data_IF_770180791692
#
_entry.id   IF_770180791692
#
_cell.length_a   1.000
_cell.length_b   1.000
_cell.length_c   1.000
_cell.angle_alpha   90.00
_cell.angle_beta   90.00
_cell.angle_gamma   90.00
#
_symmetry.space_group_name_H-M   'P 1'
#
loop_
_entity.id
_entity.type
_entity.pdbx_description
1 polymer ?
#
# COMPACT_ATOMS: atom_id res chain seq x y z
N UNK A 1 14.12 -7.62 7.33
CA UNK A 1 13.76 -7.14 8.89
C UNK A 1 12.82 -6.15 9.41
N UNK A 2 14.03 -5.29 9.24
CA UNK A 2 13.60 -3.21 9.50
C UNK A 2 12.25 -3.12 8.75
N UNK A 3 11.81 -3.34 7.12
CA UNK A 3 10.85 -2.95 6.58
C UNK A 3 9.54 -3.25 6.95
N UNK A 4 9.65 -4.98 7.80
CA UNK A 4 8.55 -5.60 8.73
C UNK A 4 8.48 -4.65 9.87
N UNK A 5 9.25 -4.00 10.04
CA UNK A 5 8.79 -3.36 11.64
C UNK A 5 8.45 -1.63 11.01
N UNK A 6 8.44 -1.16 9.97
CA UNK A 6 8.02 0.19 9.43
C UNK A 6 6.36 0.39 9.33
N UNK A 7 5.89 1.33 9.74
CA UNK A 7 4.30 1.76 9.00
C UNK A 7 3.85 1.74 7.75
N UNK A 8 4.82 1.59 7.22
CA UNK A 8 4.77 2.00 5.85
C UNK A 8 5.59 1.58 4.58
N UNK A 9 5.59 0.36 3.96
CA UNK A 9 6.77 0.12 2.95
C UNK A 9 6.00 0.48 1.47
N UNK A 10 6.18 1.12 0.90
CA UNK A 10 6.08 1.14 -0.59
C UNK A 10 7.48 0.24 -1.32
N UNK A 11 7.19 -0.37 -2.34
CA UNK A 11 7.89 -1.13 -2.77
C UNK A 11 7.86 -0.62 -4.97
N UNK A 12 9.17 -0.62 -5.19
CA UNK A 12 8.93 -0.15 -7.07
C UNK A 12 9.06 -1.27 -7.50
N UNK A 13 7.80 -1.80 -8.63
CA UNK A 13 7.43 -2.62 -9.34
C UNK A 13 8.43 -3.10 -9.73
N UNK A 14 9.01 -4.31 -10.64
CA UNK A 14 10.51 -4.85 -10.64
C UNK A 14 11.70 -4.72 -10.32
N UNK A 15 11.86 -4.01 -9.54
CA UNK A 15 13.24 -3.43 -8.89
C UNK A 15 13.36 -3.81 -7.84
N UNK A 16 12.18 -3.62 -7.19
CA UNK A 16 11.91 -4.33 -5.43
C UNK A 16 11.98 -5.69 -4.80
N UNK A 17 12.48 -5.91 -4.44
CA UNK A 17 12.23 -7.52 -3.72
C UNK A 17 12.80 -7.21 -2.38
N UNK A 18 12.49 -8.54 -1.63
CA UNK A 18 12.29 -8.66 -0.06
C UNK A 18 12.42 -9.96 0.06
N UNK A 19 13.27 -10.73 0.72
CA UNK A 19 13.25 -12.01 1.18
C UNK A 19 14.07 -12.32 2.50
N UNK A 20 13.97 -13.38 3.67
CA UNK A 20 14.77 -13.92 4.34
C UNK A 20 15.98 -14.80 3.91
N UNK A 21 16.00 -15.04 2.77
CA UNK A 21 17.06 -16.05 1.98
C UNK A 21 16.86 -15.47 0.00
N UNK A 22 17.62 -15.86 -0.21
CA UNK A 22 17.60 -16.23 -1.38
C UNK A 22 17.18 -17.03 -2.32
N UNK A 23 17.04 -16.90 -3.85
CA UNK A 23 16.80 -18.42 -4.67
C UNK A 23 18.01 -19.25 -4.77
N UNK A 24 19.54 -19.60 -4.80
CA UNK A 24 20.16 -20.48 -4.22
C UNK A 24 19.69 -21.36 -2.71
N UNK A 25 19.33 -20.11 -1.75
CA UNK A 25 19.16 -20.80 -0.55
C UNK A 25 18.01 -22.01 -0.49
N UNK A 26 17.02 -21.50 -1.32
CA UNK A 26 15.45 -22.44 -1.31
C UNK A 26 15.60 -23.23 -2.33
N UNK A 27 16.63 -23.29 -3.35
CA UNK A 27 17.13 -23.79 -4.50
C UNK A 27 17.39 -25.75 -3.32
N UNK A 28 18.35 -25.15 -2.58
CA UNK A 28 19.32 -26.10 -2.08
C UNK A 28 18.83 -26.78 -0.75
N UNK A 29 17.70 -26.01 -0.09
CA UNK A 29 16.95 -26.44 1.15
C UNK A 29 15.42 -27.21 0.67
N UNK A 30 14.60 -26.84 -0.82
CA UNK A 30 13.40 -27.60 -0.59
C UNK A 30 13.45 -27.92 -2.28
N UNK A 31 14.46 -28.00 -3.23
CA UNK A 31 14.31 -27.75 -4.06
C UNK A 31 13.74 -27.32 -5.46
N UNK A 32 13.03 -26.30 -4.86
CA UNK A 32 12.15 -25.37 -5.93
C UNK A 32 13.10 -24.61 -6.66
N UNK A 33 13.14 -24.42 -7.65
CA UNK A 33 13.90 -22.89 -8.39
C UNK A 33 12.61 -22.02 -8.80
N UNK A 34 13.16 -21.02 -8.25
CA UNK A 34 12.73 -19.28 -8.19
C UNK A 34 12.89 -18.57 -8.35
N UNK A 35 12.59 -17.27 -8.79
CA UNK A 35 12.93 -16.16 -9.02
C UNK A 35 13.27 -15.17 -8.13
N UNK A 36 13.85 -14.05 -8.08
CA UNK A 36 13.88 -13.39 -6.63
C UNK A 36 12.48 -12.40 -6.61
N UNK A 37 11.80 -12.33 -8.04
CA UNK A 37 10.20 -11.41 -7.92
C UNK A 37 9.47 -12.35 -7.74
N UNK A 38 9.23 -13.80 -7.87
CA UNK A 38 8.66 -14.53 -7.37
C UNK A 38 8.58 -14.91 -6.23
N UNK A 39 9.61 -14.67 -5.20
CA UNK A 39 9.57 -15.04 -4.08
C UNK A 39 9.48 -13.70 -3.18
N UNK A 40 9.53 -12.38 -3.60
CA UNK A 40 9.63 -11.44 -2.85
C UNK A 40 9.67 -10.31 -3.59
N UNK A 41 8.88 -10.35 -4.46
CA UNK A 41 8.76 -8.96 -5.56
C UNK A 41 7.53 -8.26 -5.19
N UNK A 42 7.50 -7.27 -5.66
CA UNK A 42 6.85 -5.95 -5.07
C UNK A 42 5.41 -6.19 -4.89
N UNK A 43 4.95 -7.41 -6.04
CA UNK A 43 3.33 -7.53 -6.51
C UNK A 43 3.08 -9.38 -5.18
N UNK A 44 4.43 -9.63 -4.58
CA UNK A 44 3.79 -10.86 -4.18
C UNK A 44 3.63 -10.14 -2.58
N UNK A 45 4.36 -8.98 -2.16
CA UNK A 45 4.14 -8.49 -0.88
C UNK A 45 2.96 -7.38 -0.51
N UNK A 46 2.75 -7.16 -2.01
CA UNK A 46 1.10 -5.79 -2.14
C UNK A 46 0.07 -6.74 -1.89
N UNK A 47 0.08 -8.59 -2.52
CA UNK A 47 -0.92 -9.20 -2.73
C UNK A 47 -1.95 -10.34 -2.31
N UNK A 48 -0.50 -10.96 -1.49
CA UNK A 48 0.10 -12.03 -0.99
C UNK A 48 -0.04 -12.35 0.53
N UNK A 49 1.39 -11.38 1.07
CA UNK A 49 2.33 -12.09 2.34
C UNK A 49 2.06 -10.29 3.10
N UNK A 50 1.28 -9.60 2.46
CA UNK A 50 0.95 -8.00 3.24
C UNK A 50 2.07 -7.53 3.67
N UNK A 51 3.12 -7.85 3.65
CA UNK A 51 4.41 -7.00 3.69
C UNK A 51 4.34 -5.71 3.19
N UNK A 52 4.35 -5.39 2.17
CA UNK A 52 4.21 -4.29 1.52
C UNK A 52 2.96 -3.66 0.96
N UNK A 53 2.95 -2.22 1.57
CA UNK A 53 1.23 -1.61 1.77
C UNK A 53 0.96 -0.63 0.40
N UNK A 54 2.19 -0.63 -0.88
CA UNK A 54 1.64 -0.32 -2.30
C UNK A 54 2.72 -0.40 -2.78
N UNK A 55 2.23 -1.03 -4.20
CA UNK A 55 2.81 -0.84 -5.52
C UNK A 55 2.93 0.08 -6.03
N UNK A 56 4.49 0.38 -6.64
CA UNK A 56 4.38 2.05 -7.38
C UNK A 56 5.01 1.47 -8.62
N UNK A 57 4.86 2.48 -9.52
CA UNK A 57 5.59 1.99 -10.90
C UNK A 57 7.28 2.55 -10.89
N UNK A 58 7.71 3.42 -10.54
CA UNK A 58 9.34 3.80 -10.23
C UNK A 58 9.55 4.89 -9.07
N UNK A 59 10.88 4.92 -9.06
CA UNK A 59 11.91 5.75 -7.50
C UNK A 59 11.08 7.12 -7.52
N UNK A 60 10.86 7.67 -8.60
CA UNK A 60 10.07 9.07 -8.54
C UNK A 60 8.61 8.84 -7.85
N UNK A 61 7.80 8.50 -8.75
CA UNK A 61 6.66 8.03 -7.75
C UNK A 61 6.69 7.59 -6.51
N UNK A 62 7.61 6.74 -5.87
CA UNK A 62 7.65 6.01 -5.08
C UNK A 62 8.12 7.26 -3.94
N UNK A 63 9.12 8.18 -4.23
CA UNK A 63 9.54 9.22 -3.04
C UNK A 63 8.29 10.26 -3.66
N UNK A 64 7.48 10.55 -4.68
CA UNK A 64 6.61 11.33 -4.14
C UNK A 64 5.04 10.83 -3.21
N UNK A 65 5.36 9.80 -3.42
CA UNK A 65 4.41 8.46 -2.88
C UNK A 65 4.80 8.94 -1.15
N UNK A 66 5.82 8.53 -0.66
CA UNK A 66 6.12 8.77 0.77
C UNK A 66 6.23 10.33 0.81
N UNK A 67 6.12 11.40 0.42
CA UNK A 67 6.36 12.75 0.74
C UNK A 67 4.89 12.95 1.55
N UNK A 68 3.95 12.39 0.05
CA UNK A 68 2.63 12.62 0.13
C UNK A 68 2.18 11.97 1.70
N UNK A 69 2.54 10.90 1.54
CA UNK A 69 2.03 9.89 3.07
C UNK A 69 2.44 10.33 4.25
N UNK A 70 3.32 11.07 4.45
CA UNK A 70 4.24 11.87 5.52
C UNK A 70 3.45 13.12 5.71
N UNK A 71 3.29 13.51 4.61
CA UNK A 71 2.29 14.58 4.69
C UNK A 71 1.05 15.25 5.17
N UNK A 72 0.22 14.17 5.60
CA UNK A 72 -0.79 13.11 6.56
C UNK A 72 -0.52 13.14 8.36
N UNK A 73 0.90 13.20 8.52
CA UNK A 73 1.16 12.96 9.97
C UNK A 73 2.04 14.18 10.66
N UNK A 74 1.75 14.42 11.73
CA UNK A 74 3.05 15.22 12.22
C UNK A 74 3.96 14.28 12.19
N UNK A 75 5.30 15.69 13.02
CA UNK A 75 6.36 15.28 13.29
C UNK A 75 6.88 13.85 14.75
N UNK A 76 5.90 13.78 15.50
CA UNK A 76 5.64 13.19 16.23
C UNK A 76 4.50 12.84 16.71
N UNK A 77 4.10 11.65 17.81
CA UNK A 77 3.11 11.44 18.75
C UNK A 77 2.75 12.32 19.44
N UNK A 78 3.29 13.81 20.05
CA UNK A 78 2.98 14.41 20.86
C UNK A 78 2.42 15.54 19.79
N UNK A 79 2.34 15.66 19.11
CA UNK A 79 1.71 16.92 18.06
C UNK A 79 0.92 16.69 16.99
N UNK A 80 -0.50 17.26 16.71
CA UNK A 80 -1.43 16.96 16.09
C UNK A 80 -1.01 17.11 14.66
N UNK A 81 -1.66 16.66 13.98
CA UNK A 81 -1.70 16.17 12.26
C UNK A 81 -1.91 17.92 11.64
N UNK A 82 -0.66 17.42 10.66
CA UNK A 82 -0.44 19.17 9.69
C UNK A 82 -2.79 19.79 9.23
N UNK A 83 -2.93 20.79 9.39
CA UNK A 83 -3.79 21.17 8.79
C UNK A 83 -3.70 22.45 7.73
N UNK A 84 -4.31 21.96 6.27
CA UNK A 84 -4.11 22.59 5.50
C UNK A 84 -5.56 23.42 4.36
N UNK A 85 -5.18 24.33 3.66
CA UNK A 85 -6.51 24.93 3.73
C UNK A 85 -7.16 24.28 2.82
N UNK A 86 -8.25 23.95 2.56
CA UNK A 86 -9.17 23.01 1.61
C UNK A 86 -10.08 23.91 1.04
N UNK A 87 -10.58 23.47 -0.04
CA UNK A 87 -11.43 24.49 -0.86
C UNK A 87 -13.03 23.90 -0.99
N UNK A 88 -13.05 22.63 -0.57
CA UNK A 88 -14.14 21.95 -0.52
C UNK A 88 -14.79 22.18 0.77
N UNK A 89 -16.50 22.70 0.47
CA UNK A 89 -16.94 23.32 1.61
C UNK A 89 -17.97 22.17 2.26
N UNK A 90 -17.75 22.69 3.81
CA UNK A 90 -17.88 21.58 5.02
C UNK A 90 -19.76 21.60 4.63
N UNK A 91 -20.20 22.22 3.88
CA UNK A 91 -21.54 22.00 3.51
C UNK A 91 -22.13 20.88 2.29
N UNK A 92 -21.21 20.41 1.58
CA UNK A 92 -21.08 20.08 0.46
C UNK A 92 -22.43 18.67 0.73
N UNK A 93 -23.44 18.83 0.00
CA UNK A 93 -24.42 17.53 -0.10
C UNK A 93 -23.68 16.50 -1.33
N UNK A 94 -24.06 15.47 -1.07
CA UNK A 94 -23.98 14.04 -1.74
C UNK A 94 -24.62 13.28 -1.90
N UNK A 95 -25.96 13.75 -2.63
CA UNK A 95 -27.25 13.66 -3.51
C UNK A 95 -26.97 11.71 -3.65
N UNK A 96 -25.86 11.79 -4.37
CA UNK A 96 -25.67 10.13 -5.49
C UNK A 96 -25.33 8.96 -3.88
N UNK A 97 -25.10 9.53 -2.76
CA UNK A 97 -24.88 8.22 -1.58
C UNK A 97 -26.23 7.81 -1.23
N UNK A 98 -27.69 8.47 -1.56
CA UNK A 98 -28.70 7.82 -1.39
C UNK A 98 -29.06 6.69 -1.91
N UNK A 99 -28.67 6.61 -3.07
CA UNK A 99 -28.95 5.55 -4.23
C UNK A 99 -27.98 4.61 -4.44
N UNK A 100 -26.32 4.68 -3.41
CA UNK A 100 -25.66 3.80 -3.56
C UNK A 100 -25.80 2.51 -2.98
N UNK A 101 -26.35 2.20 -1.72
CA UNK A 101 -27.20 1.06 -0.87
C UNK A 101 -27.90 0.30 -2.34
N UNK A 102 -27.72 -1.13 -2.47
CA UNK A 102 -28.67 -1.56 -3.32
C UNK A 102 -29.58 -1.81 -2.17
N UNK A 103 -31.15 -2.00 -2.81
CA UNK A 103 -32.24 -2.41 -2.14
C UNK A 103 -32.49 -3.57 -1.45
N UNK A 104 -31.49 -4.51 -2.59
CA UNK A 104 -31.54 -6.13 -2.01
C UNK A 104 -30.12 -5.96 -1.15
N UNK A 105 -30.44 -6.65 0.08
CA UNK A 105 -29.49 -6.76 1.12
C UNK A 105 -28.38 -7.94 0.66
N UNK A 106 -28.26 -8.66 -0.47
CA UNK A 106 -27.63 -9.68 -0.85
C UNK A 106 -26.79 -9.07 -2.19
N UNK A 107 -27.28 -8.15 -2.12
CA UNK A 107 -26.15 -7.53 -3.17
C UNK A 107 -24.90 -6.51 -2.96
N UNK A 108 -24.11 -6.59 -3.49
CA UNK A 108 -22.80 -6.05 -3.02
C UNK A 108 -22.74 -4.61 -4.08
N UNK A 109 -22.22 -3.76 -3.21
CA UNK A 109 -21.52 -2.60 -4.35
C UNK A 109 -20.12 -2.11 -4.27
N UNK A 110 -20.10 -1.08 -4.86
CA UNK A 110 -18.43 -0.64 -4.17
C UNK A 110 -18.30 0.14 -3.42
N UNK A 111 -18.20 0.20 -2.37
CA UNK A 111 -17.29 1.13 -1.16
C UNK A 111 -16.55 2.25 -1.26
N UNK A 112 -15.85 2.08 -2.58
CA UNK A 112 -14.81 3.19 -2.74
C UNK A 112 -15.68 4.26 -4.00
N UNK A 113 -16.82 4.01 -4.01
CA UNK A 113 -17.56 5.39 -4.58
C UNK A 113 -18.36 6.59 -3.63
#
# INVERSE_FOLDING_TARGET
YIPGLADFVPMVKGTSNMALGGPPLVKAAVGEDVTAEEMGGSAVHTKVSGVADLEVANDEECIETVRKYLGYFPSSNLDKPPIVESADPVDRSCDELLDLVPANPRQAYDMRK
#
